data_IF_750019195900
#
_entry.id   IF_750019195900
#
_cell.length_a   1.000
_cell.length_b   1.000
_cell.length_c   1.000
_cell.angle_alpha   90.00
_cell.angle_beta   90.00
_cell.angle_gamma   90.00
#
_symmetry.space_group_name_H-M   'P 1'
#
loop_
_entity.id
_entity.type
_entity.pdbx_description
1 polymer ?
#
# COMPACT_ATOMS: atom_id res chain seq x y z
N UNK A 1 -11.99 -4.62 15.54
CA UNK A 1 -10.87 -5.70 15.74
C UNK A 1 -11.35 -7.04 15.25
N UNK A 2 -11.72 -7.79 14.38
CA UNK A 2 -12.17 -9.30 14.22
C UNK A 2 -10.91 -10.47 14.49
N UNK A 3 -11.04 -10.19 16.05
CA UNK A 3 -9.49 -11.29 16.12
C UNK A 3 -10.69 -12.75 16.31
N UNK A 4 -11.34 -13.59 15.83
CA UNK A 4 -11.29 -14.92 16.01
C UNK A 4 -10.28 -15.86 15.25
N UNK A 5 -9.36 -16.68 15.73
CA UNK A 5 -8.14 -17.54 15.15
C UNK A 5 -9.18 -19.22 14.88
N UNK A 6 -10.41 -18.81 14.27
CA UNK A 6 -11.02 -20.27 13.66
C UNK A 6 -11.62 -19.53 12.31
N UNK A 7 -11.21 -19.97 11.27
CA UNK A 7 -11.92 -20.15 9.91
C UNK A 7 -12.91 -20.29 9.84
N UNK A 8 -13.67 -19.31 9.83
CA UNK A 8 -15.39 -18.77 9.62
C UNK A 8 -15.29 -19.16 8.40
N UNK A 9 -16.21 -19.85 7.52
CA UNK A 9 -16.85 -20.17 6.72
C UNK A 9 -17.93 -18.59 5.93
N UNK A 10 -17.31 -17.63 6.48
CA UNK A 10 -18.53 -16.52 6.20
C UNK A 10 -17.63 -15.35 6.79
N UNK A 11 -17.94 -14.48 5.45
CA UNK A 11 -17.16 -13.23 5.69
C UNK A 11 -17.43 -12.67 6.76
N UNK A 12 -16.52 -11.66 7.74
CA UNK A 12 -17.08 -10.75 8.59
C UNK A 12 -17.94 -9.87 8.41
N UNK A 13 -19.01 -9.53 9.56
CA UNK A 13 -19.99 -9.22 8.78
C UNK A 13 -19.81 -7.76 8.64
N UNK A 14 -19.57 -6.94 7.55
CA UNK A 14 -18.78 -5.61 7.14
C UNK A 14 -19.27 -4.55 8.34
N UNK A 15 -18.34 -4.47 9.06
CA UNK A 15 -18.32 -3.61 10.17
C UNK A 15 -18.09 -1.68 9.32
N UNK A 16 -19.60 -1.08 9.80
CA UNK A 16 -19.68 0.15 9.11
C UNK A 16 -18.74 0.88 8.71
N UNK A 17 -17.54 1.14 8.17
CA UNK A 17 -16.53 1.95 7.73
C UNK A 17 -16.80 3.00 7.20
N UNK A 18 -16.62 3.61 8.50
CA UNK A 18 -16.29 5.36 8.85
C UNK A 18 -15.21 5.80 8.12
N UNK A 19 -15.17 6.41 7.22
CA UNK A 19 -14.13 7.81 6.91
C UNK A 19 -14.06 8.19 7.86
N UNK A 20 -12.86 9.09 8.50
CA UNK A 20 -12.39 9.73 9.57
C UNK A 20 -11.13 11.16 8.79
N UNK A 21 -10.65 11.85 9.27
CA UNK A 21 -10.01 13.04 9.01
C UNK A 21 -8.61 12.03 8.87
N UNK A 22 -8.46 11.48 9.68
CA UNK A 22 -7.02 10.30 9.78
C UNK A 22 -6.66 9.79 8.33
N UNK A 23 -7.94 9.10 7.94
CA UNK A 23 -8.08 8.43 6.55
C UNK A 23 -7.27 9.11 5.29
N UNK A 24 -8.34 10.77 5.27
CA UNK A 24 -7.93 11.56 4.60
C UNK A 24 -6.28 11.93 4.53
N UNK A 25 -5.92 12.70 5.94
CA UNK A 25 -4.60 12.56 6.03
C UNK A 25 -3.39 11.47 5.32
N UNK A 26 -3.99 10.22 5.76
CA UNK A 26 -3.44 9.03 5.21
C UNK A 26 -3.38 8.76 3.60
N UNK A 27 -4.24 9.21 2.94
CA UNK A 27 -4.34 9.10 1.32
C UNK A 27 -3.59 10.76 0.82
N UNK A 28 -3.64 11.70 1.64
CA UNK A 28 -2.57 12.91 1.30
C UNK A 28 -1.10 12.37 1.10
N UNK A 29 -0.45 11.78 2.22
CA UNK A 29 0.50 11.52 2.61
C UNK A 29 0.73 10.56 1.75
N UNK A 30 0.21 9.27 1.56
CA UNK A 30 0.55 8.61 -0.17
C UNK A 30 0.86 9.13 -1.36
N UNK A 31 -0.04 10.13 -1.19
CA UNK A 31 -0.28 10.61 -2.86
C UNK A 31 1.32 11.40 -2.74
N UNK A 32 1.68 12.55 -1.58
CA UNK A 32 2.54 13.43 -1.57
C UNK A 32 4.21 11.95 -1.94
N UNK A 33 4.21 10.71 -1.16
CA UNK A 33 4.78 9.69 -0.91
C UNK A 33 5.51 9.66 -2.29
N UNK A 34 4.12 9.28 -3.29
CA UNK A 34 4.72 8.89 -4.82
C UNK A 34 4.95 10.02 -5.32
N UNK A 35 4.45 10.94 -5.90
CA UNK A 35 4.79 12.16 -6.33
C UNK A 35 6.50 12.58 -6.06
N UNK A 36 6.79 12.67 -5.05
CA UNK A 36 7.98 13.34 -4.16
C UNK A 36 8.95 12.09 -4.74
N UNK A 37 8.92 10.27 -4.99
CA UNK A 37 9.37 9.67 -4.86
C UNK A 37 9.72 9.86 -6.96
N UNK A 38 9.20 10.16 -7.40
CA UNK A 38 8.96 9.77 -8.99
C UNK A 38 10.05 11.27 -9.41
N UNK A 39 9.90 12.56 -8.31
CA UNK A 39 10.01 14.03 -8.72
C UNK A 39 11.77 13.91 -8.58
N UNK A 40 12.27 12.98 -7.22
CA UNK A 40 13.15 12.61 -6.46
C UNK A 40 14.04 11.67 -7.81
N UNK A 41 13.65 11.07 -8.47
CA UNK A 41 14.28 10.28 -9.62
C UNK A 41 13.92 10.87 -11.09
N UNK A 42 13.58 11.59 -11.40
CA UNK A 42 13.17 12.18 -12.40
C UNK A 42 12.72 11.68 -13.47
N UNK A 43 11.80 10.38 -13.12
CA UNK A 43 11.33 9.48 -14.48
C UNK A 43 10.11 8.79 -13.56
N UNK A 44 9.16 8.60 -13.99
CA UNK A 44 8.07 7.62 -13.81
C UNK A 44 6.51 8.15 -14.19
N UNK A 45 5.51 7.61 -13.73
CA UNK A 45 4.31 8.15 -13.68
C UNK A 45 3.82 8.13 -12.40
N UNK A 46 3.63 9.33 -11.76
CA UNK A 46 2.86 9.54 -10.64
C UNK A 46 1.44 10.08 -10.84
N UNK A 47 0.86 10.15 -11.67
CA UNK A 47 -0.33 10.64 -12.09
C UNK A 47 -1.43 9.31 -11.64
N UNK A 48 -1.62 8.26 -12.24
CA UNK A 48 -2.04 6.80 -11.57
C UNK A 48 -1.71 6.77 -10.04
N UNK A 49 -0.67 6.53 -9.29
CA UNK A 49 -0.60 6.66 -8.15
C UNK A 49 -1.21 7.47 -7.34
N UNK A 50 -1.25 8.42 -7.83
CA UNK A 50 -2.12 9.65 -6.69
C UNK A 50 -3.45 9.41 -6.72
N UNK A 51 -3.85 8.94 -8.30
CA UNK A 51 -5.39 9.18 -8.87
C UNK A 51 -5.89 7.76 -7.39
N UNK A 52 -5.23 7.43 -7.96
CA UNK A 52 -5.60 5.65 -6.90
C UNK A 52 -5.13 5.28 -6.02
N UNK A 53 -4.64 6.35 -4.69
CA UNK A 53 -4.25 6.65 -3.45
C UNK A 53 -5.21 6.15 -2.89
N UNK A 54 -6.65 6.81 -2.70
CA UNK A 54 -7.94 6.54 -1.92
C UNK A 54 -8.24 4.81 -1.93
N UNK A 55 -7.62 4.10 -3.06
CA UNK A 55 -8.65 2.99 -3.76
C UNK A 55 -7.58 1.96 -2.49
N UNK A 56 -5.72 2.46 -3.17
CA UNK A 56 -5.00 1.40 -2.86
C UNK A 56 -5.16 1.71 -1.15
N UNK A 57 -5.29 2.62 -0.47
CA UNK A 57 -5.35 2.77 1.45
C UNK A 57 -6.28 1.76 1.85
N UNK A 58 -7.48 1.84 1.01
CA UNK A 58 -8.86 1.21 1.57
C UNK A 58 -8.67 0.17 1.34
N UNK A 59 -8.07 -0.68 0.23
CA UNK A 59 -7.56 -2.16 -0.02
C UNK A 59 -6.44 -2.51 1.22
N UNK A 60 -5.61 -1.75 1.67
CA UNK A 60 -4.80 -2.44 2.39
C UNK A 60 -4.77 -2.03 4.00
N UNK A 61 -5.66 -1.29 4.44
CA UNK A 61 -5.62 -0.45 5.32
C UNK A 61 -7.33 -1.39 5.89
N UNK A 62 -8.39 -1.80 5.26
CA UNK A 62 -9.84 -1.75 5.70
C UNK A 62 -9.78 -3.25 5.34
N UNK A 63 -9.25 -3.50 4.02
CA UNK A 63 -9.56 -4.19 3.19
C UNK A 63 -8.86 -6.03 3.24
N UNK A 64 -7.72 -5.94 2.88
CA UNK A 64 -7.41 -6.74 2.57
C UNK A 64 -6.85 -7.61 4.14
N UNK A 65 -6.77 -8.93 4.10
CA UNK A 65 -6.24 -9.50 5.39
C UNK A 65 -5.00 -9.89 5.32
N UNK A 66 -3.80 -9.12 5.94
CA UNK A 66 -2.26 -9.09 5.57
C UNK A 66 -1.45 -9.28 7.18
N UNK A 67 -0.48 -9.36 7.50
CA UNK A 67 0.14 -9.67 8.37
C UNK A 67 1.44 -9.03 7.99
N UNK A 68 2.34 -7.47 8.08
CA UNK A 68 3.36 -7.12 7.85
C UNK A 68 4.37 -7.84 8.64
N UNK A 69 3.94 -8.31 9.41
CA UNK A 69 5.00 -9.38 10.23
C UNK A 69 5.61 -10.72 9.87
N UNK A 70 4.57 -11.21 9.42
CA UNK A 70 3.95 -12.37 9.16
C UNK A 70 4.07 -12.24 7.08
N UNK A 71 4.70 -11.69 6.12
CA UNK A 71 4.38 -11.98 4.72
C UNK A 71 4.55 -13.17 4.17
N UNK A 72 4.88 -13.96 5.13
CA UNK A 72 4.39 -15.63 4.41
C UNK A 72 3.38 -16.20 4.84
N UNK A 73 2.62 -15.65 5.73
CA UNK A 73 1.30 -16.30 6.02
C UNK A 73 0.33 -16.57 5.08
N UNK A 74 0.24 -17.90 5.09
CA UNK A 74 -0.77 -18.86 3.91
C UNK A 74 -2.03 -18.29 3.63
N UNK A 75 -2.61 -17.77 4.65
CA UNK A 75 -4.23 -17.36 5.06
C UNK A 75 -4.63 -15.70 4.55
N UNK A 76 -3.10 -15.60 3.94
CA UNK A 76 -3.34 -13.53 3.84
C UNK A 76 -3.75 -13.74 2.21
N UNK A 77 -4.31 -12.21 2.15
CA UNK A 77 -4.88 -11.93 0.94
C UNK A 77 -3.64 -11.89 0.17
N UNK A 78 -3.79 -11.91 -1.49
CA UNK A 78 -2.74 -11.49 -2.55
C UNK A 78 -2.85 -10.40 -3.15
N UNK A 79 -2.36 -9.48 -3.18
CA UNK A 79 -2.38 -8.09 -3.88
C UNK A 79 -0.98 -8.18 -5.05
N UNK A 80 -1.71 -8.24 -6.25
CA UNK A 80 -1.54 -8.01 -7.64
C UNK A 80 -1.45 -7.03 -8.48
N UNK A 81 -0.45 -6.25 -8.47
CA UNK A 81 -0.63 -5.16 -9.74
C UNK A 81 -0.20 -5.60 -11.05
N UNK A 82 -0.93 -5.59 -11.89
CA UNK A 82 -1.01 -5.88 -12.94
C UNK A 82 -0.11 -4.57 -13.86
N UNK A 83 -0.17 -3.25 -13.51
CA UNK A 83 -0.01 -2.34 -13.70
C UNK A 83 0.98 -1.70 -13.60
N UNK A 84 2.64 -2.26 -14.34
CA UNK A 84 3.87 -1.74 -14.05
C UNK A 84 3.87 -0.54 -14.01
N UNK A 85 3.76 0.36 -15.00
CA UNK A 85 4.06 1.87 -14.90
C UNK A 85 3.43 2.57 -13.28
N UNK A 86 2.28 2.20 -12.57
CA UNK A 86 2.23 2.30 -11.24
C UNK A 86 2.94 1.83 -9.94
N UNK A 87 4.12 1.11 -9.91
CA UNK A 87 4.25 0.93 -9.32
C UNK A 87 5.06 0.88 -7.28
N UNK A 88 5.14 2.28 -7.79
CA UNK A 88 4.78 3.10 -6.62
C UNK A 88 3.94 3.28 -5.97
N UNK A 89 2.44 2.97 -6.18
CA UNK A 89 1.65 2.61 -5.79
C UNK A 89 1.56 1.71 -5.07
N UNK A 90 2.26 0.38 -5.43
CA UNK A 90 2.14 -0.70 -4.83
C UNK A 90 3.72 -0.32 -3.23
N UNK A 91 4.67 0.25 -4.01
CA UNK A 91 5.84 0.55 -2.67
C UNK A 91 5.41 1.21 -1.36
N UNK A 92 4.29 2.50 -2.12
CA UNK A 92 4.08 3.41 -0.84
C UNK A 92 3.12 2.56 0.14
N UNK A 93 2.23 2.19 -0.39
CA UNK A 93 1.23 1.07 -0.13
C UNK A 93 2.44 0.23 1.28
N UNK A 94 3.04 -0.55 0.91
CA UNK A 94 4.12 -1.45 1.50
C UNK A 94 4.72 -0.31 2.84
N UNK A 95 5.67 0.45 2.30
CA UNK A 95 6.11 1.04 3.31
C UNK A 95 4.85 1.55 4.28
N UNK A 96 4.04 2.16 3.75
CA UNK A 96 3.24 2.75 5.26
C UNK A 96 2.31 1.23 5.60
N UNK A 97 2.27 0.60 5.50
CA UNK A 97 1.92 -0.85 5.88
C UNK A 97 2.92 -1.66 6.88
N UNK A 98 4.08 -0.85 6.69
CA UNK A 98 5.50 -1.72 7.73
C UNK A 98 5.94 -2.92 7.16
N UNK A 99 6.02 -3.19 5.78
CA UNK A 99 6.80 -4.11 5.25
C UNK A 99 8.08 -4.37 5.18
N UNK A 100 8.98 -3.43 5.80
CA UNK A 100 10.15 -2.97 6.20
C UNK A 100 10.59 -2.42 4.65
N UNK A 101 9.85 -1.89 4.36
CA UNK A 101 10.81 -0.34 2.99
C UNK A 101 10.61 0.48 4.21
N UNK A 102 11.74 1.25 3.92
CA UNK A 102 12.57 2.66 4.62
C UNK A 102 11.91 4.00 3.54
N UNK A 103 11.92 5.13 4.07
CA UNK A 103 12.03 6.03 3.39
C UNK A 103 13.20 6.43 2.03
N UNK A 104 13.87 5.67 2.58
CA UNK A 104 15.33 5.69 1.83
C UNK A 104 15.04 5.43 0.34
N UNK A 105 13.94 3.64 0.64
CA UNK A 105 14.10 2.88 -0.39
C UNK A 105 12.71 3.51 -1.40
N UNK A 106 12.15 4.78 -1.13
CA UNK A 106 11.20 5.48 -1.69
C UNK A 106 12.13 6.45 -2.13
N UNK A 107 13.39 7.19 -1.98
CA UNK A 107 13.84 7.76 -2.87
C UNK A 107 14.80 7.28 -3.61
N UNK A 108 14.86 6.34 -3.91
CA UNK A 108 15.77 5.48 -4.66
C UNK A 108 15.08 4.36 -5.69
N UNK A 109 13.28 5.17 -5.53
CA UNK A 109 12.45 4.63 -6.63
C UNK A 109 13.38 4.05 -7.64
N UNK A 110 12.86 2.94 -8.79
CA UNK A 110 13.62 3.13 -10.14
C UNK A 110 15.32 3.38 -10.40
N UNK A 111 15.67 2.85 -9.52
CA UNK A 111 17.25 2.84 -9.51
C UNK A 111 17.63 1.53 -9.60
N UNK A 112 18.97 1.48 -9.95
CA UNK A 112 19.44 0.06 -10.43
C UNK A 112 19.73 -0.75 -8.58
N UNK A 113 19.56 -1.92 -8.66
CA UNK A 113 19.43 -2.84 -7.35
C UNK A 113 18.80 -1.80 -6.20
N UNK A 114 18.19 -0.91 -6.27
CA UNK A 114 17.10 -0.64 -5.03
C UNK A 114 15.90 -1.84 -4.90
N UNK A 115 15.17 -1.66 -3.34
CA UNK A 115 14.29 -2.45 -3.36
C UNK A 115 13.14 -1.78 -4.11
N UNK A 116 12.98 -1.13 -4.54
CA UNK A 116 11.67 -0.65 -5.36
C UNK A 116 12.22 -0.52 -6.54
N UNK A 117 12.78 -1.13 -7.57
CA UNK A 117 12.60 -1.69 -8.80
C UNK A 117 11.59 -0.74 -9.39
N UNK A 118 11.52 0.00 -10.87
CA UNK A 118 10.25 0.15 -11.39
C UNK A 118 9.41 -0.62 -12.54
#
# INVERSE_FOLDING_TARGET
>A
MCRSRTPTRYPCPVSKFIWTELDDRAVVAARALAMDSVQKVGNGHPGTAMSLAPMAYLLFQKWLNHDPADPSWQGRDRFVLSNGHSSITLYTQLFLSGYGLELDDLKSFRTWESKTPG
#
